data_IF_386452820507
#
_entry.id   IF_386452820507
#
_cell.length_a   1.000
_cell.length_b   1.000
_cell.length_c   1.000
_cell.angle_alpha   90.00
_cell.angle_beta   90.00
_cell.angle_gamma   90.00
#
_symmetry.space_group_name_H-M   'P 1'
#
loop_
_entity.id
_entity.type
_entity.pdbx_description
1 polymer ?
#
# COMPACT_ATOMS: atom_id res chain seq x y z
N UNK A 1 -20.45 25.06 5.04
CA UNK A 1 -19.66 25.80 4.38
C UNK A 1 -18.45 25.25 4.41
N UNK A 2 -18.15 23.90 2.93
CA UNK A 2 -17.01 23.45 3.26
C UNK A 2 -16.06 24.01 2.69
N UNK A 3 -15.34 24.50 4.23
CA UNK A 3 -13.62 24.91 3.57
C UNK A 3 -13.50 23.99 2.33
N UNK A 4 -12.59 24.87 1.46
CA UNK A 4 -12.30 24.37 0.34
C UNK A 4 -10.60 24.20 0.91
N UNK A 5 -9.85 22.95 0.89
CA UNK A 5 -8.52 22.91 0.95
C UNK A 5 -7.56 24.01 0.14
N UNK A 6 -6.90 24.14 1.14
CA UNK A 6 -5.56 25.41 0.82
C UNK A 6 -4.65 24.43 -0.49
N UNK A 7 -5.42 24.46 -1.89
CA UNK A 7 -4.62 24.24 -2.75
C UNK A 7 -2.44 24.80 -2.87
N UNK A 8 -2.34 25.36 -2.18
CA UNK A 8 -1.15 25.51 -2.14
C UNK A 8 -0.43 25.12 -1.37
N UNK A 9 -1.07 24.88 -0.11
CA UNK A 9 -0.37 23.97 1.04
C UNK A 9 -0.69 22.43 0.62
N UNK A 10 -1.83 21.67 0.01
CA UNK A 10 -2.01 20.31 -0.67
C UNK A 10 -0.68 20.16 -1.88
N UNK A 11 -0.59 21.66 -2.98
CA UNK A 11 1.06 21.31 -3.57
C UNK A 11 2.27 21.49 -3.37
N UNK A 12 2.31 21.78 -2.18
CA UNK A 12 3.63 22.27 -1.56
C UNK A 12 3.85 20.91 -0.77
N UNK A 13 2.88 20.50 0.11
CA UNK A 13 2.82 18.76 0.72
C UNK A 13 3.08 17.89 -0.14
N UNK A 14 2.61 18.01 -1.14
CA UNK A 14 2.54 16.34 -2.44
C UNK A 14 3.61 16.51 -3.33
N UNK A 15 4.16 18.24 -3.50
CA UNK A 15 5.48 17.85 -4.12
C UNK A 15 7.14 17.60 -3.40
N UNK A 16 6.60 17.93 -1.63
CA UNK A 16 7.76 17.57 -0.76
C UNK A 16 7.94 16.68 -0.59
N UNK A 17 6.71 15.38 -0.42
CA UNK A 17 6.51 13.86 -0.04
C UNK A 17 6.59 13.53 -1.45
N UNK A 18 6.75 13.74 -2.24
CA UNK A 18 7.16 12.96 -3.74
C UNK A 18 8.74 12.83 -3.96
N UNK A 19 9.48 14.38 -3.58
CA UNK A 19 10.99 14.56 -3.20
C UNK A 19 11.18 13.76 -2.06
N UNK A 20 10.86 13.36 -0.96
CA UNK A 20 11.09 12.78 0.26
C UNK A 20 11.44 11.06 -0.33
N UNK A 21 10.32 10.31 -0.91
CA UNK A 21 10.59 9.18 -1.48
C UNK A 21 11.35 8.86 -1.86
N UNK A 22 11.97 9.36 -2.83
CA UNK A 22 13.73 8.40 -3.29
C UNK A 22 14.37 8.59 -2.16
N UNK A 23 14.80 9.23 -1.71
CA UNK A 23 15.59 9.31 -0.42
C UNK A 23 15.16 8.11 0.67
N UNK A 24 14.23 8.18 0.89
CA UNK A 24 13.40 7.00 1.69
C UNK A 24 13.74 5.73 1.70
N UNK A 25 13.43 5.32 0.44
CA UNK A 25 13.60 3.99 -0.26
C UNK A 25 14.90 3.32 -0.74
N UNK A 26 15.92 4.54 -0.44
CA UNK A 26 17.31 4.57 -0.64
C UNK A 26 17.66 3.90 0.93
N UNK A 27 17.44 4.49 1.81
CA UNK A 27 17.31 4.04 3.27
C UNK A 27 17.45 2.55 3.60
N UNK A 28 16.05 1.83 2.86
CA UNK A 28 15.55 0.32 2.87
C UNK A 28 16.06 -0.58 1.97
N UNK A 29 16.53 0.28 0.53
CA UNK A 29 17.38 -0.54 -0.46
C UNK A 29 18.73 -0.12 -1.21
N UNK A 30 19.74 0.21 -0.26
CA UNK A 30 21.15 0.73 -0.46
C UNK A 30 22.01 0.62 -1.49
N UNK A 31 21.91 -1.11 -2.54
CA UNK A 31 22.75 -1.44 -2.92
C UNK A 31 21.64 -1.73 -4.18
N UNK A 32 20.38 -1.11 -5.04
CA UNK A 32 20.09 -1.17 -5.98
C UNK A 32 20.21 0.05 -6.86
N UNK A 33 20.44 -0.58 -8.00
CA UNK A 33 20.58 0.34 -9.19
C UNK A 33 19.16 1.53 -9.57
N UNK A 34 19.19 2.54 -9.26
CA UNK A 34 17.74 3.81 -9.60
C UNK A 34 18.21 3.88 -11.06
N UNK A 35 16.83 3.51 -12.12
CA UNK A 35 16.61 3.89 -13.08
C UNK A 35 15.55 5.06 -13.21
N UNK A 36 15.54 5.65 -14.26
CA UNK A 36 14.65 6.81 -14.67
C UNK A 36 13.20 6.24 -14.67
N UNK A 37 12.60 4.91 -14.76
CA UNK A 37 11.01 4.47 -14.68
C UNK A 37 11.14 4.54 -13.16
N UNK A 38 12.13 4.67 -12.40
CA UNK A 38 11.24 4.76 -10.77
C UNK A 38 10.88 6.42 -10.80
N UNK A 39 11.99 7.34 -10.99
CA UNK A 39 11.54 8.76 -10.92
C UNK A 39 10.42 9.27 -11.44
N UNK A 40 9.80 8.88 -12.96
CA UNK A 40 8.67 9.10 -13.34
C UNK A 40 7.38 7.78 -12.37
N UNK A 41 7.41 6.76 -11.98
CA UNK A 41 6.16 6.68 -10.89
C UNK A 41 5.87 7.23 -9.99
N UNK A 42 7.40 7.98 -8.95
CA UNK A 42 7.34 8.35 -7.70
C UNK A 42 6.39 9.66 -8.62
N UNK A 43 6.86 10.68 -9.67
CA UNK A 43 5.87 12.07 -10.29
C UNK A 43 4.76 11.37 -10.29
N UNK A 44 4.67 10.75 -10.77
CA UNK A 44 3.16 10.29 -11.54
C UNK A 44 2.17 9.82 -10.26
N UNK A 45 2.72 9.10 -9.49
CA UNK A 45 1.75 8.62 -8.39
C UNK A 45 1.98 10.20 -7.22
N UNK A 46 2.86 10.97 -7.67
CA UNK A 46 2.60 12.38 -6.87
C UNK A 46 1.27 13.38 -7.29
N UNK A 47 1.55 13.09 -8.59
CA UNK A 47 0.81 14.27 -9.35
C UNK A 47 -0.92 13.61 -8.93
N UNK A 48 -0.94 12.24 -9.20
CA UNK A 48 -2.52 11.50 -8.87
C UNK A 48 -3.23 12.17 -7.63
N UNK A 49 -1.74 11.43 -6.56
CA UNK A 49 -2.56 11.67 -5.22
C UNK A 49 -3.12 13.35 -4.81
N UNK A 50 -2.46 13.85 -5.76
CA UNK A 50 -2.61 15.62 -5.80
C UNK A 50 -4.08 15.77 -5.93
N UNK A 51 -4.37 15.10 -7.11
CA UNK A 51 -5.01 15.38 -8.41
C UNK A 51 -7.01 14.93 -7.28
N UNK A 52 -6.56 13.99 -5.95
CA UNK A 52 -7.12 13.09 -5.52
C UNK A 52 -7.23 14.20 -4.09
N UNK A 53 -6.57 14.63 -3.30
CA UNK A 53 -6.48 15.38 -2.47
C UNK A 53 -7.36 16.93 -2.86
N UNK A 54 -7.29 17.44 -4.12
CA UNK A 54 -7.97 18.24 -4.01
C UNK A 54 -9.40 18.45 -4.16
N UNK A 55 -9.66 16.70 -4.61
CA UNK A 55 -11.34 16.31 -4.46
C UNK A 55 -12.18 16.00 -2.48
N UNK A 56 -11.16 16.03 -2.09
CA UNK A 56 -11.64 15.63 -0.40
C UNK A 56 -11.66 16.64 0.17
N UNK A 57 -12.32 16.81 0.94
CA UNK A 57 -12.31 17.68 2.42
C UNK A 57 -10.66 17.70 3.12
N UNK A 58 -10.24 18.86 3.55
CA UNK A 58 -8.73 18.94 3.65
C UNK A 58 -8.64 18.34 5.20
N UNK A 59 -9.21 17.43 6.28
CA UNK A 59 -8.61 16.39 6.98
C UNK A 59 -7.99 14.87 5.65
N UNK A 60 -9.02 14.65 5.28
CA UNK A 60 -8.88 13.42 4.45
C UNK A 60 -7.69 13.41 3.53
N UNK A 61 -7.98 14.88 2.45
CA UNK A 61 -6.77 15.14 1.77
C UNK A 61 -5.41 14.80 2.09
N UNK A 62 -4.96 15.40 3.15
CA UNK A 62 -3.67 15.13 3.88
C UNK A 62 -3.63 13.20 4.65
N UNK A 63 -4.38 12.55 4.93
CA UNK A 63 -4.82 12.11 5.61
C UNK A 63 -3.97 10.94 3.88
N UNK A 64 -4.88 11.14 3.14
CA UNK A 64 -4.46 10.87 1.65
C UNK A 64 -2.60 10.62 0.86
N UNK A 65 -2.32 12.08 1.16
CA UNK A 65 -1.09 12.02 0.58
C UNK A 65 -0.58 11.66 1.46
N UNK A 66 -0.23 11.30 2.92
CA UNK A 66 0.49 10.65 3.22
C UNK A 66 0.54 9.45 3.17
N UNK A 67 -0.82 8.58 3.24
CA UNK A 67 -1.33 7.47 2.89
C UNK A 67 -0.57 7.21 1.54
N UNK A 68 -0.87 7.43 0.71
CA UNK A 68 -0.33 7.37 -0.45
C UNK A 68 1.01 7.59 -0.99
N UNK A 69 1.73 8.56 -0.10
CA UNK A 69 3.68 8.31 -0.12
C UNK A 69 3.96 7.49 0.86
N UNK A 70 3.29 6.66 2.10
CA UNK A 70 3.73 5.75 2.67
C UNK A 70 3.72 4.50 1.63
N UNK A 71 2.25 4.28 0.85
CA UNK A 71 1.80 3.08 -0.09
C UNK A 71 2.98 3.12 -1.32
N UNK A 72 3.32 4.06 -1.63
CA UNK A 72 4.98 4.24 -2.64
C UNK A 72 5.84 3.48 -2.09
N UNK A 73 6.35 4.07 -1.22
CA UNK A 73 7.52 4.15 -0.52
C UNK A 73 7.68 2.41 -0.26
N UNK A 74 6.37 1.85 0.02
CA UNK A 74 6.67 0.56 0.15
C UNK A 74 6.61 -0.45 -0.55
N UNK A 75 6.03 -0.15 -1.67
CA UNK A 75 5.78 -0.63 -3.14
C UNK A 75 7.03 -0.75 -4.17
N UNK A 76 7.98 0.24 -3.65
CA UNK A 76 9.12 0.48 -3.89
C UNK A 76 10.19 -0.09 -3.65
N UNK A 77 9.98 -0.43 -2.16
CA UNK A 77 10.95 -1.27 -1.72
C UNK A 77 10.90 -2.43 -1.85
N UNK A 78 9.25 -2.68 -1.80
CA UNK A 78 8.69 -4.50 -2.14
C UNK A 78 9.49 -4.94 -3.09
N UNK A 79 9.64 -4.10 -4.46
CA UNK A 79 9.37 -4.75 -5.78
C UNK A 79 11.17 -4.69 -5.61
N UNK A 80 11.66 -3.43 -4.91
CA UNK A 80 13.74 -3.53 -5.13
C UNK A 80 14.08 -4.78 -3.95
N UNK A 81 13.28 -5.27 -2.72
CA UNK A 81 14.34 -5.84 -1.99
C UNK A 81 13.24 -6.94 -1.50
N UNK A 82 11.77 -7.15 -2.43
CA UNK A 82 10.68 -8.60 -1.62
C UNK A 82 10.97 -8.37 -0.33
N UNK A 83 10.28 -6.93 0.42
CA UNK A 83 10.52 -6.72 1.85
C UNK A 83 9.74 -5.49 2.20
N UNK A 84 8.78 -6.08 2.92
CA UNK A 84 8.33 -4.81 3.95
C UNK A 84 8.43 -4.06 4.81
N UNK A 85 8.75 -2.80 5.14
CA UNK A 85 9.92 -2.35 6.53
C UNK A 85 8.57 -2.04 7.55
N UNK A 86 8.97 -2.81 8.68
CA UNK A 86 8.34 -2.63 9.96
C UNK A 86 8.18 -1.23 10.31
N UNK A 87 9.10 -0.50 10.18
CA UNK A 87 9.28 1.34 10.44
C UNK A 87 8.03 1.84 9.36
N UNK A 88 7.77 1.51 8.34
CA UNK A 88 6.61 1.72 7.67
C UNK A 88 5.51 1.47 7.85
N UNK A 89 5.26 -0.12 8.15
CA UNK A 89 4.01 -0.76 8.17
C UNK A 89 3.43 -0.83 9.67
N UNK A 90 4.34 -0.35 10.50
CA UNK A 90 3.90 -0.12 11.88
C UNK A 90 2.99 1.01 12.41
N UNK A 91 3.99 2.33 11.76
CA UNK A 91 3.56 3.64 12.29
C UNK A 91 1.84 3.59 11.12
N UNK A 92 2.13 2.84 9.57
CA UNK A 92 0.98 3.36 9.06
C UNK A 92 -0.12 2.86 9.73
N UNK A 93 0.04 1.38 10.26
CA UNK A 93 -1.67 1.07 10.86
C UNK A 93 -1.64 1.69 12.46
N UNK A 94 -0.75 2.30 12.74
CA UNK A 94 -0.71 3.19 14.25
C UNK A 94 -1.75 4.37 13.93
N UNK A 95 -1.53 4.82 12.38
CA UNK A 95 -2.11 6.33 12.15
C UNK A 95 -4.05 5.86 11.72
N UNK A 96 -3.75 4.74 11.11
CA UNK A 96 -5.45 4.12 10.37
C UNK A 96 -6.27 4.04 11.76
N UNK A 97 -5.56 3.58 12.74
CA UNK A 97 -6.15 3.12 14.22
C UNK A 97 -6.44 4.55 14.90
N UNK A 98 -5.53 5.58 14.71
CA UNK A 98 -5.74 6.70 15.42
C UNK A 98 -6.89 7.14 14.42
N UNK A 99 -6.78 7.78 13.22
CA UNK A 99 -8.24 7.98 12.27
C UNK A 99 -9.70 7.75 12.74
N UNK A 100 -9.11 6.75 12.98
CA UNK A 100 -10.24 5.78 13.28
C UNK A 100 -11.02 6.61 14.62
N UNK A 101 -9.75 6.79 15.89
CA UNK A 101 -10.39 7.62 17.04
C UNK A 101 -10.61 9.07 16.98
N UNK A 102 -10.53 9.96 15.95
CA UNK A 102 -10.02 11.09 15.96
C UNK A 102 -10.87 12.07 14.84
N UNK A 103 -11.04 10.99 13.60
CA UNK A 103 -12.19 11.29 12.67
C UNK A 103 -13.45 11.00 12.88
N UNK A 104 -14.55 12.40 12.53
CA UNK A 104 -15.85 11.93 12.80
C UNK A 104 -16.16 10.68 11.58
N UNK A 105 -16.95 10.00 11.75
CA UNK A 105 -17.31 8.86 11.05
C UNK A 105 -16.21 7.42 11.07
N UNK A 106 -15.25 7.33 11.82
CA UNK A 106 -14.33 6.04 12.46
C UNK A 106 -15.14 5.25 12.95
N UNK A 107 -15.14 3.54 13.09
CA UNK A 107 -15.43 3.20 13.60
C UNK A 107 -14.16 2.62 14.45
N UNK A 108 -13.88 2.66 15.87
CA UNK A 108 -12.34 1.95 16.14
C UNK A 108 -12.55 0.54 16.71
N UNK A 109 -13.94 0.11 16.76
CA UNK A 109 -13.99 -1.26 16.74
C UNK A 109 -13.71 -2.33 15.90
N UNK A 110 -14.49 -1.59 14.25
CA UNK A 110 -14.22 -2.11 12.91
C UNK A 110 -12.83 -2.11 12.65
N UNK A 111 -12.18 -0.79 12.72
CA UNK A 111 -10.54 -0.96 12.55
C UNK A 111 -9.79 -1.77 13.09
N UNK A 112 -10.13 -1.85 14.90
CA UNK A 112 -8.64 -2.81 15.19
C UNK A 112 -9.42 -4.28 15.05
N UNK A 113 -10.76 -4.58 14.82
CA UNK A 113 -10.99 -6.11 14.43
C UNK A 113 -10.49 -6.41 12.95
N UNK A 114 -10.55 -5.21 12.11
CA UNK A 114 -9.52 -4.78 10.70
C UNK A 114 -8.14 -5.14 11.18
N UNK A 115 -7.80 -4.58 11.47
CA UNK A 115 -6.12 -4.96 11.74
C UNK A 115 -5.77 -6.27 12.33
N UNK A 116 -6.81 -6.74 13.28
CA UNK A 116 -6.18 -8.05 14.11
C UNK A 116 -6.63 -9.21 12.87
N UNK A 117 -7.65 -8.69 12.06
CA UNK A 117 -8.00 -10.27 11.27
C UNK A 117 -7.15 -10.04 9.62
N UNK A 118 -6.73 -8.78 9.43
CA UNK A 118 -5.57 -8.40 8.37
C UNK A 118 -4.58 -9.55 8.75
N UNK A 119 -3.76 -8.88 10.10
CA UNK A 119 -2.52 -9.55 9.76
C UNK A 119 -2.73 -11.29 10.47
N UNK A 120 -3.71 -11.38 11.16
CA UNK A 120 -4.02 -13.09 11.74
C UNK A 120 -4.62 -14.12 10.51
N UNK A 121 -5.45 -13.86 9.61
CA UNK A 121 -6.20 -14.53 8.56
C UNK A 121 -4.99 -15.01 7.70
N UNK A 122 -4.03 -13.65 7.19
CA UNK A 122 -2.88 -13.92 6.66
C UNK A 122 -2.07 -14.77 6.99
N UNK A 123 -1.59 -14.47 8.69
CA UNK A 123 -0.66 -15.23 8.52
C UNK A 123 -0.53 -16.67 9.34
N UNK A 124 -2.27 -16.92 9.27
CA UNK A 124 -2.89 -18.55 9.23
C UNK A 124 -2.57 -19.19 7.95
N UNK A 125 -2.79 -18.17 6.93
CA UNK A 125 -2.98 -18.74 5.81
C UNK A 125 -1.59 -19.28 5.30
N UNK A 126 -0.65 -18.16 5.52
CA UNK A 126 0.75 -18.70 5.15
C UNK A 126 1.32 -19.52 6.04
N UNK A 127 0.68 -19.71 7.46
CA UNK A 127 1.52 -20.94 8.02
C UNK A 127 0.64 -22.17 7.59
N UNK A 128 -0.58 -22.56 7.44
CA UNK A 128 -1.05 -23.75 6.51
C UNK A 128 -0.32 -23.79 5.32
N UNK A 129 -0.07 -23.12 4.36
CA UNK A 129 0.36 -23.30 3.20
C UNK A 129 1.95 -24.06 3.36
N UNK A 130 2.86 -23.02 4.45
CA UNK A 130 3.64 -23.57 4.58
C UNK A 130 3.90 -25.37 5.62
N UNK A 131 3.03 -25.21 6.05
CA UNK A 131 2.63 -26.74 6.71
C UNK A 131 2.18 -28.17 5.40
N UNK A 132 1.45 -27.28 4.73
CA UNK A 132 0.57 -28.25 3.95
C UNK A 132 1.75 -28.50 2.65
N UNK A 133 2.89 -27.69 1.94
CA UNK A 133 3.45 -27.47 0.69
C UNK A 133 5.00 -27.76 1.40
N UNK A 134 5.46 -27.43 2.08
CA UNK A 134 6.64 -27.15 2.61
C UNK A 134 7.41 -25.94 1.88
N UNK A 135 6.86 -24.70 1.45
CA UNK A 135 7.18 -23.53 0.14
C UNK A 135 6.53 -22.76 1.48
N UNK A 136 7.59 -21.35 1.57
CA UNK A 136 7.09 -20.29 2.31
C UNK A 136 6.36 -19.40 0.87
N UNK A 137 4.86 -19.38 1.13
CA UNK A 137 3.75 -18.90 -0.15
C UNK A 137 3.73 -17.29 0.15
N UNK A 138 3.70 -16.99 1.28
CA UNK A 138 3.33 -15.73 1.43
C UNK A 138 4.13 -15.04 2.37
N UNK A 139 4.56 -13.45 2.07
CA UNK A 139 5.36 -12.98 2.67
C UNK A 139 4.53 -12.60 4.14
N UNK A 140 5.53 -12.52 5.19
CA UNK A 140 5.23 -12.10 6.55
C UNK A 140 5.18 -10.38 6.42
N UNK A 141 5.56 -10.01 5.40
CA UNK A 141 5.82 -8.31 5.16
C UNK A 141 3.73 -8.19 4.46
N UNK A 142 3.75 -8.96 3.59
CA UNK A 142 2.37 -8.72 3.36
C UNK A 142 1.03 -8.76 4.21
N UNK A 143 1.51 -9.73 5.43
CA UNK A 143 0.34 -9.85 6.32
C UNK A 143 0.35 -8.52 6.85
N UNK A 144 1.29 -7.56 7.57
CA UNK A 144 1.80 -6.84 8.03
C UNK A 144 0.69 -5.34 7.15
N UNK A 145 1.23 -5.31 6.20
CA UNK A 145 0.21 -4.58 5.24
C UNK A 145 -1.22 -4.62 5.37
N UNK A 146 -1.45 -5.75 5.09
CA UNK A 146 -2.78 -6.01 5.56
C UNK A 146 -3.53 -5.73 6.94
N UNK A 147 -2.79 -5.78 7.71
CA UNK A 147 -3.12 -5.34 9.11
C UNK A 147 -2.89 -3.53 9.25
N UNK A 148 -2.57 -2.64 8.54
CA UNK A 148 -2.68 -1.22 8.10
C UNK A 148 -3.47 -1.39 7.07
N UNK A 149 -3.84 -2.34 6.05
CA UNK A 149 -5.11 -2.16 5.28
C UNK A 149 -6.80 -2.10 6.47
N UNK A 150 -6.85 -3.26 7.40
CA UNK A 150 -7.63 -3.55 8.08
C UNK A 150 -7.76 -1.99 9.25
N UNK A 151 -6.86 -1.73 9.41
CA UNK A 151 -6.81 -0.65 10.57
C UNK A 151 -7.86 0.97 9.73
N UNK A 152 -7.15 1.17 8.40
CA UNK A 152 -7.52 2.05 7.92
C UNK A 152 -9.20 2.04 7.41
N UNK A 153 -9.34 0.36 6.62
CA UNK A 153 -10.74 0.46 6.26
C UNK A 153 -11.62 -0.49 7.08
N UNK A 154 -11.65 -0.69 8.20
CA UNK A 154 -12.03 -1.92 8.95
C UNK A 154 -11.71 -2.75 8.52
N UNK A 155 -12.47 -4.32 9.18
CA UNK A 155 -12.68 -5.33 8.42
C UNK A 155 -13.26 -5.96 7.33
N UNK A 156 -14.21 -4.93 7.02
CA UNK A 156 -15.18 -4.94 5.49
C UNK A 156 -14.01 -4.38 4.06
N UNK A 157 -13.15 -3.27 4.39
CA UNK A 157 -11.97 -3.12 3.35
C UNK A 157 -11.66 -4.33 3.26
N UNK A 158 -10.71 -5.41 3.66
CA UNK A 158 -9.99 -6.35 3.78
C UNK A 158 -9.98 -7.31 2.36
N UNK A 159 -11.39 -7.65 2.33
CA UNK A 159 -12.03 -9.05 1.15
C UNK A 159 -11.52 -8.23 -0.09
N UNK A 160 -12.05 -6.94 -0.31
CA UNK A 160 -11.74 -6.19 -1.78
C UNK A 160 -10.81 -5.14 -2.12
N UNK A 161 -9.96 -4.96 -1.31
CA UNK A 161 -8.41 -5.22 -1.33
C UNK A 161 -7.35 -6.03 -1.56
N UNK A 162 -7.54 -7.27 -1.17
CA UNK A 162 -6.75 -8.47 -1.38
C UNK A 162 -7.66 -9.15 -3.16
N UNK A 163 -9.09 -8.76 -3.17
CA UNK A 163 -9.36 -8.99 -4.55
C UNK A 163 -8.77 -8.31 -5.69
N UNK A 164 -8.55 -6.79 -5.18
CA UNK A 164 -8.06 -5.67 -6.51
C UNK A 164 -6.97 -5.74 -6.53
N UNK A 165 -6.22 -6.18 -5.61
CA UNK A 165 -4.72 -6.87 -5.77
C UNK A 165 -4.05 -8.08 -6.14
N UNK A 166 -5.17 -9.03 -6.51
CA UNK A 166 -5.00 -10.32 -6.99
C UNK A 166 -5.29 -10.13 -8.07
N UNK A 167 -6.66 -9.00 -8.49
CA UNK A 167 -6.67 -9.23 -10.28
C UNK A 167 -5.72 -8.39 -10.84
N UNK A 168 -5.47 -7.37 -10.31
CA UNK A 168 -4.23 -6.51 -10.91
C UNK A 168 -3.26 -7.13 -10.87
N UNK A 169 -2.22 -8.16 -10.04
CA UNK A 169 -1.32 -8.72 -9.85
C UNK A 169 -1.64 -9.93 -11.30
N UNK A 170 -3.02 -10.40 -11.84
CA UNK A 170 -2.93 -11.73 -12.09
C UNK A 170 -3.33 -11.21 -13.85
N UNK A 171 -3.27 -9.51 -14.00
CA UNK A 171 -3.69 -8.65 -15.14
C UNK A 171 -2.15 -8.34 -15.24
N UNK A 172 -1.02 -7.71 -14.94
CA UNK A 172 0.16 -8.04 -15.00
C UNK A 172 0.79 -9.39 -15.37
N UNK A 173 0.63 -10.24 -14.49
CA UNK A 173 1.05 -11.38 -15.28
C UNK A 173 0.58 -12.57 -16.39
N UNK A 174 -0.55 -12.15 -16.30
CA UNK A 174 -1.21 -12.42 -17.83
C UNK A 174 -0.63 -11.80 -19.02
N UNK A 175 -0.74 -10.22 -18.85
CA UNK A 175 0.31 -9.29 -20.27
C UNK A 175 2.01 -9.98 -20.05
N UNK A 176 2.33 -9.68 -19.01
CA UNK A 176 4.00 -10.47 -19.08
C UNK A 176 3.50 -11.70 -19.80
N UNK A 177 2.81 -12.61 -19.56
CA UNK A 177 2.97 -13.91 -20.22
C UNK A 177 2.45 -13.75 -21.77
N UNK A 178 1.75 -12.80 -22.19
CA UNK A 178 1.33 -12.69 -23.78
C UNK A 178 2.69 -11.83 -24.38
N UNK A 179 3.09 -11.14 -23.84
CA UNK A 179 4.30 -10.08 -24.74
C UNK A 179 5.27 -11.01 -24.57
N UNK A 180 5.88 -11.35 -23.53
CA UNK A 180 7.41 -12.89 -23.22
C UNK A 180 7.24 -14.36 -23.45
N UNK A 181 5.71 -14.65 -24.12
CA UNK A 181 5.33 -16.03 -23.96
C UNK A 181 6.15 -16.82 -23.51
N UNK A 182 7.02 -16.47 -22.09
CA UNK A 182 7.25 -17.53 -20.89
C UNK A 182 6.60 -17.03 -19.52
N UNK A 183 6.22 -18.18 -18.61
CA UNK A 183 5.51 -18.57 -17.52
C UNK A 183 6.50 -17.80 -16.41
N UNK A 184 6.57 -17.13 -15.68
CA UNK A 184 7.31 -17.02 -14.52
C UNK A 184 7.38 -18.07 -13.94
N UNK A 185 8.64 -18.43 -13.61
CA UNK A 185 9.35 -19.31 -12.81
C UNK A 185 8.09 -20.12 -11.06
N UNK A 186 7.47 -20.91 -11.24
CA UNK A 186 6.90 -20.98 -9.55
C UNK A 186 7.83 -20.74 -8.49
N UNK A 187 9.01 -20.78 -8.91
CA UNK A 187 10.17 -20.50 -7.71
C UNK A 187 10.50 -19.18 -7.98
N UNK A 188 10.47 -18.17 -9.20
CA UNK A 188 11.02 -17.29 -8.98
C UNK A 188 9.91 -16.03 -8.19
N UNK A 189 10.26 -15.03 -6.81
CA UNK A 189 9.69 -13.98 -5.96
C UNK A 189 9.33 -13.58 -6.60
N UNK A 190 7.69 -13.40 -6.25
CA UNK A 190 7.18 -12.66 -7.06
C UNK A 190 6.68 -11.54 -6.30
N UNK A 191 6.76 -9.60 -6.02
CA UNK A 191 6.84 -8.91 -5.44
C UNK A 191 5.13 -8.63 -5.52
N UNK A 192 4.73 -9.03 -4.52
CA UNK A 192 2.71 -8.92 -4.43
C UNK A 192 2.38 -7.64 -3.71
N UNK A 193 3.73 -7.30 -3.02
CA UNK A 193 3.49 -5.61 -2.02
C UNK A 193 2.86 -5.04 -2.78
N UNK A 194 3.16 -4.19 -4.00
CA UNK A 194 2.87 -3.51 -5.16
C UNK A 194 1.35 -3.51 -5.62
N UNK A 195 0.98 -4.66 -5.65
CA UNK A 195 -0.65 -4.87 -6.01
C UNK A 195 -0.88 -4.74 -4.82
N UNK A 196 -0.90 -4.88 -3.81
CA UNK A 196 -1.89 -4.46 -1.74
C UNK A 196 -1.68 -3.09 -1.73
N UNK A 197 -0.05 -2.73 -2.22
CA UNK A 197 -0.62 -1.49 -2.26
C UNK A 197 -1.50 -0.47 -2.79
N UNK A 198 -1.85 -0.52 -4.55
CA UNK A 198 -2.34 -0.29 -5.30
C UNK A 198 -3.91 -0.31 -5.03
N UNK A 199 -4.08 -1.71 -4.57
CA UNK A 199 -5.63 -1.84 -3.90
C UNK A 199 -5.60 -1.59 -2.85
N UNK A 200 -4.96 -1.30 -1.60
CA UNK A 200 -5.09 -0.46 -1.22
C UNK A 200 -5.59 0.99 -1.33
N UNK A 201 -4.80 1.61 -2.14
CA UNK A 201 -4.85 3.04 -2.26
C UNK A 201 -6.15 3.39 -3.24
N UNK A 202 -6.49 2.14 -3.95
CA UNK A 202 -7.81 2.46 -5.12
C UNK A 202 -9.40 1.66 -3.82
N UNK A 203 -9.20 0.93 -3.06
CA UNK A 203 -10.31 0.80 -1.98
C UNK A 203 -10.68 2.15 -0.99
N UNK A 204 -9.52 2.38 -0.26
CA UNK A 204 -9.21 4.52 0.28
C UNK A 204 -10.13 4.87 -0.21
N UNK A 205 -9.73 5.14 -1.82
CA UNK A 205 -9.84 6.42 -2.48
C UNK A 205 -12.10 6.03 -2.93
N UNK A 206 -12.36 5.18 -3.12
CA UNK A 206 -13.61 4.38 -3.76
C UNK A 206 -14.27 4.53 -2.16
N UNK A 207 -14.05 4.08 -1.00
CA UNK A 207 -14.99 3.95 -0.26
C UNK A 207 -15.61 2.30 0.11
#
# INVERSE_FOLDING_TARGET
MIERPDLAAITIAALVLGAAALPVVRTFAPGRRWSWPIRTIVAAQTALSWGIACLLPPPWAYLGLILAWCLLVLALVDYLELRLPDRLTLPLTGLGLLTSLTIDGGDPVASGLGAVAGYGIFTLIAWLYRRLRGLDGLGQGDAKLLAACGAWLGWPGLAPVVLTASLLALAVLLVHRFVTHRPIAPHEAFPFGPFLCGGFWLVWVLG
#
